data_IF_992309476961
#
_entry.id   IF_992309476961
#
_cell.length_a   1.000
_cell.length_b   1.000
_cell.length_c   1.000
_cell.angle_alpha   90.00
_cell.angle_beta   90.00
_cell.angle_gamma   90.00
#
_symmetry.space_group_name_H-M   'P 1'
#
loop_
_entity.id
_entity.type
_entity.pdbx_description
1 polymer ?
#
# COMPACT_ATOMS: atom_id res chain seq x y z
N UNK A 1 0.37 -27.60 19.47
CA UNK A 1 1.24 -27.54 18.21
C UNK A 1 2.53 -26.26 18.86
N UNK A 2 3.84 -26.18 17.90
CA UNK A 2 4.65 -25.84 18.24
C UNK A 2 5.23 -24.34 17.48
N UNK A 3 4.07 -24.10 17.21
CA UNK A 3 4.49 -22.11 17.57
C UNK A 3 4.26 -21.33 18.05
N UNK A 4 5.47 -20.76 18.24
CA UNK A 4 5.67 -19.49 19.57
C UNK A 4 5.94 -18.02 18.39
N UNK A 5 5.38 -16.97 19.23
CA UNK A 5 5.95 -15.72 18.42
C UNK A 5 6.13 -14.77 19.85
N UNK A 6 7.49 -14.19 19.78
CA UNK A 6 7.72 -13.21 20.27
C UNK A 6 7.23 -12.11 20.11
N UNK A 7 6.74 -11.11 21.83
CA UNK A 7 5.46 -10.28 21.76
C UNK A 7 7.26 -9.03 22.06
N UNK A 8 7.63 -8.24 21.17
CA UNK A 8 7.95 -6.92 21.74
C UNK A 8 7.67 -6.11 22.66
N UNK A 9 7.57 -5.77 23.84
CA UNK A 9 6.62 -4.85 24.96
C UNK A 9 7.40 -3.49 24.74
N UNK A 10 8.54 -3.02 24.10
CA UNK A 10 9.70 -1.96 24.09
C UNK A 10 10.00 -2.18 23.16
N UNK A 11 10.43 -0.61 22.46
CA UNK A 11 11.19 -0.72 20.81
C UNK A 11 12.63 -0.58 20.91
N UNK A 12 13.40 -1.46 21.46
CA UNK A 12 14.82 -1.99 21.09
C UNK A 12 16.33 -1.13 21.54
N UNK A 13 15.44 -0.19 23.21
CA UNK A 13 16.82 1.13 23.16
C UNK A 13 17.59 -0.08 23.74
N UNK A 14 18.97 0.14 24.13
CA UNK A 14 19.80 -0.54 24.93
C UNK A 14 20.16 0.57 26.04
N UNK A 15 19.00 1.23 26.45
CA UNK A 15 19.28 1.95 27.49
C UNK A 15 18.39 2.04 29.00
N UNK A 16 18.19 2.72 29.54
CA UNK A 16 17.22 2.71 30.52
C UNK A 16 15.75 3.19 29.79
N UNK A 17 14.63 2.24 30.35
CA UNK A 17 13.51 2.49 29.78
C UNK A 17 13.00 3.57 30.52
N UNK A 18 12.31 5.11 29.63
CA UNK A 18 11.68 6.05 29.98
C UNK A 18 10.47 5.82 30.42
N UNK A 19 9.81 6.63 31.12
CA UNK A 19 8.60 6.37 31.61
C UNK A 19 7.28 6.73 30.38
N UNK A 20 7.95 6.86 28.88
CA UNK A 20 7.36 7.46 27.96
C UNK A 20 7.39 6.17 26.93
N UNK A 21 7.97 5.32 27.26
CA UNK A 21 8.40 4.11 26.44
C UNK A 21 7.05 3.10 27.64
N UNK A 22 7.26 3.17 28.70
CA UNK A 22 6.31 2.81 29.08
C UNK A 22 4.74 3.12 29.16
N UNK A 23 4.82 4.00 28.97
CA UNK A 23 3.16 4.43 28.93
C UNK A 23 2.54 4.02 27.35
N UNK A 24 3.58 3.89 26.05
CA UNK A 24 3.18 3.86 25.50
C UNK A 24 3.34 2.39 24.95
N UNK A 25 4.23 1.68 26.09
CA UNK A 25 4.09 -0.02 25.52
C UNK A 25 2.81 -0.61 26.11
N UNK A 26 2.07 0.20 27.17
CA UNK A 26 1.07 -0.13 27.48
C UNK A 26 -0.06 0.32 26.89
N UNK A 27 -0.10 1.02 26.35
CA UNK A 27 -1.46 1.71 24.76
C UNK A 27 -1.06 0.90 24.34
N UNK A 28 -0.01 0.48 23.44
CA UNK A 28 -0.08 -0.49 22.20
C UNK A 28 0.13 -2.17 22.86
N UNK A 29 -0.14 -2.54 24.21
CA UNK A 29 -0.45 -4.31 24.55
C UNK A 29 -1.49 -4.82 23.97
N UNK A 30 -2.69 -4.24 24.14
CA UNK A 30 -3.32 -4.99 23.40
C UNK A 30 -3.43 -5.17 21.57
N UNK A 31 -3.15 -4.34 21.47
CA UNK A 31 -2.82 -4.46 20.21
C UNK A 31 -1.67 -5.57 19.87
N UNK A 32 -0.61 -5.60 20.27
CA UNK A 32 0.23 -6.45 19.97
C UNK A 32 0.05 -7.59 20.36
N UNK A 33 -0.66 -7.86 21.42
CA UNK A 33 -1.14 -9.25 21.67
C UNK A 33 -2.11 -10.02 20.90
N UNK A 34 -3.47 -9.00 20.65
CA UNK A 34 -3.97 -9.76 19.64
C UNK A 34 -3.32 -9.87 18.22
N UNK A 35 -2.47 -8.96 17.77
CA UNK A 35 -2.01 -9.05 16.27
C UNK A 35 -1.51 -10.38 16.40
N UNK A 36 -0.85 -10.86 17.74
CA UNK A 36 0.27 -11.91 18.00
C UNK A 36 -0.83 -13.14 17.85
N UNK A 37 -1.35 -13.24 18.71
CA UNK A 37 -2.77 -14.10 18.32
C UNK A 37 -3.17 -14.77 16.98
N UNK A 38 -3.41 -13.18 16.49
CA UNK A 38 -4.19 -13.30 15.05
C UNK A 38 -2.89 -14.37 14.30
N UNK A 39 -1.67 -13.78 14.26
CA UNK A 39 -0.41 -14.81 13.59
C UNK A 39 -0.35 -16.11 13.84
N UNK A 40 -0.84 -16.69 14.93
CA UNK A 40 -0.52 -17.86 15.49
C UNK A 40 -1.60 -18.53 15.18
N UNK A 41 -2.61 -17.97 15.41
CA UNK A 41 -4.08 -18.71 14.54
C UNK A 41 -4.17 -18.79 13.65
N UNK A 42 -3.70 -17.89 12.72
CA UNK A 42 -3.84 -17.88 10.82
C UNK A 42 -3.11 -18.99 10.11
N UNK A 43 -4.05 -19.49 9.56
CA UNK A 43 -3.40 -21.00 9.17
C UNK A 43 -2.95 -20.39 7.56
N UNK A 44 -3.05 -19.92 6.83
CA UNK A 44 -2.85 -18.75 5.66
C UNK A 44 -2.39 -17.28 5.77
N UNK A 45 -1.24 -17.30 5.68
CA UNK A 45 -0.62 -15.83 5.47
C UNK A 45 -1.43 -15.49 3.80
N UNK A 46 -1.80 -14.30 3.84
CA UNK A 46 -2.78 -13.31 2.64
C UNK A 46 -1.39 -13.23 1.86
N UNK A 47 -1.89 -13.05 0.96
CA UNK A 47 -0.61 -13.11 -0.46
C UNK A 47 -1.07 -11.18 -0.74
N UNK A 48 -0.19 -10.63 -0.78
CA UNK A 48 0.20 -9.47 -1.31
C UNK A 48 1.07 -9.22 -2.67
N UNK A 49 0.13 -8.98 -3.78
CA UNK A 49 1.16 -7.90 -4.89
C UNK A 49 0.93 -6.78 -4.96
N UNK A 50 2.17 -6.38 -5.17
CA UNK A 50 2.67 -5.17 -5.12
C UNK A 50 2.70 -4.22 -6.99
N UNK A 51 1.84 -3.38 -7.34
CA UNK A 51 2.02 -3.38 -8.89
C UNK A 51 3.21 -2.63 -9.18
N UNK A 52 3.94 -2.49 -10.05
CA UNK A 52 5.53 -1.63 -10.29
C UNK A 52 5.27 -0.93 -11.81
N UNK A 53 4.14 -1.80 -12.75
CA UNK A 53 4.32 -1.80 -14.03
C UNK A 53 3.63 -0.10 -14.52
N UNK A 54 3.24 1.09 -13.71
CA UNK A 54 2.59 2.16 -13.90
C UNK A 54 3.63 2.82 -12.74
N UNK A 55 4.69 3.37 -12.91
CA UNK A 55 5.74 3.85 -12.28
C UNK A 55 5.29 4.47 -11.11
N UNK A 56 4.81 2.99 -10.30
CA UNK A 56 4.84 3.39 -8.72
C UNK A 56 6.12 3.55 -7.86
N UNK A 57 6.39 4.01 -7.08
CA UNK A 57 7.68 3.88 -6.24
C UNK A 57 8.06 2.28 -5.68
N UNK A 58 9.51 1.61 -6.43
CA UNK A 58 10.36 1.15 -5.84
C UNK A 58 11.31 1.19 -5.03
N UNK A 59 11.83 2.30 -4.71
CA UNK A 59 13.05 2.77 -4.35
C UNK A 59 12.96 2.82 -2.55
N UNK A 60 13.52 3.89 -2.37
CA UNK A 60 13.43 3.92 -0.11
C UNK A 60 12.27 4.03 -0.21
N UNK A 61 11.06 4.54 -0.67
CA UNK A 61 10.00 5.52 -0.73
C UNK A 61 9.09 4.80 -0.20
N UNK A 62 9.64 3.07 -0.62
CA UNK A 62 8.45 2.20 -0.65
C UNK A 62 9.22 1.22 0.68
N UNK A 63 10.45 1.46 0.64
CA UNK A 63 11.60 0.46 1.54
C UNK A 63 10.29 -0.49 3.18
N UNK A 64 9.91 0.87 3.35
CA UNK A 64 9.80 0.60 5.03
C UNK A 64 8.40 -0.13 4.91
N UNK A 65 7.18 0.43 3.95
CA UNK A 65 6.02 -0.32 3.51
C UNK A 65 6.50 -1.93 3.33
N UNK A 66 7.50 -2.38 2.12
CA UNK A 66 7.38 -3.47 1.92
C UNK A 66 8.34 -4.19 2.90
N UNK A 67 9.46 -4.00 3.89
CA UNK A 67 9.58 -4.64 5.24
C UNK A 67 8.40 -5.23 5.87
N UNK A 68 7.59 -4.09 6.14
CA UNK A 68 6.24 -4.38 7.05
C UNK A 68 5.73 -5.51 6.61
N UNK A 69 5.27 -5.64 5.53
CA UNK A 69 4.30 -6.31 4.93
C UNK A 69 5.08 -7.74 4.48
N UNK A 70 6.42 -8.06 4.11
CA UNK A 70 6.88 -9.04 4.28
C UNK A 70 6.96 -9.75 5.49
N UNK A 71 6.99 -9.09 7.04
CA UNK A 71 6.71 -9.79 8.16
C UNK A 71 5.82 -10.60 8.21
N UNK A 72 4.88 -10.33 7.84
CA UNK A 72 3.31 -10.48 7.94
C UNK A 72 2.58 -11.38 6.82
N UNK A 73 2.78 -10.98 5.56
CA UNK A 73 2.27 -11.49 4.45
C UNK A 73 3.26 -12.01 3.47
N UNK A 74 2.61 -12.86 2.23
CA UNK A 74 3.16 -13.26 0.93
C UNK A 74 3.41 -11.79 0.43
N UNK A 75 4.54 -11.63 0.72
CA UNK A 75 4.36 -10.37 -0.37
C UNK A 75 5.40 -10.57 -1.57
N UNK A 76 4.82 -10.13 -2.42
CA UNK A 76 5.79 -10.04 -4.21
C UNK A 76 5.39 -8.57 -4.97
N UNK A 77 6.81 -8.88 -5.98
CA UNK A 77 6.31 -7.24 -6.63
C UNK A 77 5.59 -8.11 -8.14
N UNK A 78 4.83 -7.23 -8.46
CA UNK A 78 3.77 -7.71 -9.88
C UNK A 78 3.79 -6.33 -10.89
N UNK A 79 4.66 -6.75 -12.25
CA UNK A 79 4.36 -5.83 -13.48
C UNK A 79 2.89 -7.00 -14.07
N UNK A 80 1.94 -5.72 -14.25
CA UNK A 80 0.93 -6.46 -14.60
C UNK A 80 0.72 -5.95 -16.50
N UNK A 81 2.17 -5.21 -16.60
CA UNK A 81 1.77 -5.14 -18.39
C UNK A 81 2.74 -6.11 -19.00
N UNK A 82 3.65 -6.76 -17.94
CA UNK A 82 4.28 -8.23 -18.54
C UNK A 82 3.46 -9.40 -18.26
N UNK A 83 2.53 -9.05 -17.47
CA UNK A 83 1.03 -10.13 -17.26
C UNK A 83 0.36 -10.34 -17.75
N UNK A 84 -0.38 -11.44 -18.40
CA UNK A 84 -1.74 -11.63 -19.30
C UNK A 84 -2.63 -11.91 -18.22
N UNK A 85 -2.77 -12.22 -16.69
CA UNK A 85 -3.81 -11.80 -16.28
C UNK A 85 -2.62 -11.81 -14.54
N UNK A 86 -3.56 -11.12 -13.44
CA UNK A 86 -3.23 -11.12 -11.84
C UNK A 86 -3.45 -12.78 -11.40
N UNK A 87 -2.26 -13.15 -11.09
CA UNK A 87 -2.20 -14.37 -10.17
C UNK A 87 -3.49 -14.88 -9.57
N UNK A 88 -4.10 -16.19 -9.49
CA UNK A 88 -4.93 -16.50 -8.24
C UNK A 88 -4.55 -16.75 -6.92
N UNK A 89 -3.71 -16.53 -7.05
CA UNK A 89 -2.64 -16.66 -5.41
C UNK A 89 -2.34 -15.35 -4.70
N UNK A 90 -2.79 -14.16 -5.84
CA UNK A 90 -2.87 -12.68 -5.14
C UNK A 90 -4.17 -12.91 -4.27
N UNK A 91 -4.35 -11.95 -3.32
CA UNK A 91 -5.50 -11.81 -2.61
C UNK A 91 -5.97 -10.45 -2.25
N UNK A 92 -4.61 -9.87 -2.26
CA UNK A 92 -4.45 -8.49 -2.31
C UNK A 92 -3.67 -7.62 -3.26
N UNK A 93 -4.15 -6.97 -4.29
CA UNK A 93 -3.49 -6.09 -5.09
C UNK A 93 -3.32 -4.13 -4.57
N UNK A 94 -1.86 -4.02 -4.46
CA UNK A 94 -1.39 -2.82 -3.92
C UNK A 94 -0.92 -2.16 -4.99
N UNK A 95 -1.90 -0.83 -5.54
CA UNK A 95 -1.21 -0.16 -6.14
C UNK A 95 -0.58 1.71 -6.03
N UNK A 96 0.38 2.22 -5.42
CA UNK A 96 0.54 3.28 -4.82
C UNK A 96 1.23 4.39 -5.80
N UNK A 97 0.47 5.06 -6.07
CA UNK A 97 1.04 6.44 -6.77
C UNK A 97 1.68 5.86 -7.96
N UNK A 98 0.40 5.37 -9.07
CA UNK A 98 0.83 5.30 -9.76
C UNK A 98 1.40 7.04 -10.85
N UNK A 99 2.49 6.74 -12.19
CA UNK A 99 2.72 8.04 -12.75
C UNK A 99 2.03 7.82 -14.02
N UNK A 100 1.47 6.18 -14.32
CA UNK A 100 1.79 5.98 -15.78
C UNK A 100 0.03 5.52 -16.30
N UNK A 101 -0.43 6.04 -17.08
CA UNK A 101 -1.86 5.68 -17.68
C UNK A 101 -2.28 4.15 -17.72
N UNK A 102 -3.33 3.43 -17.64
CA UNK A 102 -3.64 2.12 -17.45
C UNK A 102 -4.36 2.18 -18.70
N UNK A 103 -3.75 1.24 -19.50
CA UNK A 103 -4.60 0.79 -21.11
C UNK A 103 -6.06 0.03 -20.14
N UNK A 104 -6.35 0.01 -21.71
CA UNK A 104 -7.97 -0.92 -21.18
C UNK A 104 -7.28 -2.52 -20.99
N UNK A 105 -6.45 -3.19 -21.71
CA UNK A 105 -6.44 -4.58 -21.51
C UNK A 105 -5.87 -4.52 -19.45
N UNK A 106 -5.48 -3.28 -18.98
CA UNK A 106 -4.81 -3.07 -17.43
C UNK A 106 -6.08 -2.86 -17.09
N UNK A 107 -6.86 -2.58 -17.30
CA UNK A 107 -8.16 -2.34 -16.85
C UNK A 107 -9.44 -3.77 -17.20
N UNK A 108 -9.31 -4.45 -17.63
CA UNK A 108 -9.60 -5.37 -17.68
C UNK A 108 -9.08 -7.03 -16.96
N UNK A 109 -7.87 -6.68 -16.42
CA UNK A 109 -7.03 -7.29 -15.57
C UNK A 109 -7.61 -7.31 -13.95
N UNK A 110 -7.99 -5.78 -13.92
CA UNK A 110 -8.45 -5.27 -12.61
C UNK A 110 -9.81 -5.49 -12.72
N UNK A 111 -10.73 -5.38 -13.44
CA UNK A 111 -11.82 -5.72 -13.53
C UNK A 111 -11.53 -7.55 -12.99
N UNK A 112 -10.81 -8.29 -13.51
CA UNK A 112 -10.95 -9.04 -13.54
C UNK A 112 -10.58 -9.91 -12.23
N UNK A 113 -9.69 -9.44 -11.78
CA UNK A 113 -9.40 -9.60 -10.43
C UNK A 113 -10.39 -9.21 -9.75
N UNK A 114 -10.81 -8.43 -9.29
CA UNK A 114 -11.93 -7.94 -7.91
C UNK A 114 -13.31 -8.93 -8.56
N UNK A 115 -13.50 -9.41 -9.93
CA UNK A 115 -14.67 -9.82 -9.94
C UNK A 115 -14.62 -11.76 -9.51
N UNK A 116 -13.35 -12.23 -9.43
CA UNK A 116 -12.15 -13.49 -8.92
C UNK A 116 -12.51 -13.20 -7.20
N UNK A 117 -12.91 -12.27 -6.57
CA UNK A 117 -12.85 -12.07 -5.30
C UNK A 117 -11.33 -11.27 -4.71
N UNK A 118 -10.80 -11.14 -5.75
CA UNK A 118 -9.31 -10.26 -5.30
C UNK A 118 -10.14 -8.77 -4.58
N UNK A 119 -8.82 -7.97 -4.18
CA UNK A 119 -8.72 -6.72 -3.35
C UNK A 119 -8.05 -5.81 -3.87
N UNK A 120 -8.49 -4.74 -4.12
CA UNK A 120 -7.71 -3.59 -4.70
C UNK A 120 -7.45 -2.81 -3.67
N UNK A 121 -6.36 -2.11 -3.81
CA UNK A 121 -6.02 -1.00 -2.21
C UNK A 121 -5.21 -0.09 -2.94
N UNK A 122 -6.01 0.91 -3.09
CA UNK A 122 -5.43 2.05 -4.07
C UNK A 122 -4.68 3.44 -3.53
N UNK A 123 -3.63 3.71 -3.72
CA UNK A 123 -3.28 4.85 -3.18
C UNK A 123 -3.16 6.00 -4.84
N UNK A 124 -4.17 6.76 -5.25
CA UNK A 124 -4.17 7.57 -6.15
C UNK A 124 -3.53 8.99 -5.71
N UNK A 125 -2.79 9.65 -6.69
CA UNK A 125 -2.43 11.02 -6.57
C UNK A 125 -3.13 11.09 -8.01
N UNK A 126 -4.21 11.77 -8.31
CA UNK A 126 -4.78 12.54 -9.60
C UNK A 126 -4.18 13.73 -10.42
N UNK A 127 -3.68 14.35 -9.43
CA UNK A 127 -2.71 15.77 -9.60
C UNK A 127 -1.13 15.59 -9.17
N UNK A 128 -0.69 16.49 -10.43
CA UNK A 128 0.76 16.31 -10.36
C UNK A 128 1.21 17.73 -9.48
N UNK A 129 1.36 17.67 -8.49
CA UNK A 129 1.59 18.81 -7.72
C UNK A 129 1.90 18.25 -6.86
N UNK A 130 3.94 18.99 -7.01
CA UNK A 130 4.58 17.51 -6.16
C UNK A 130 5.12 19.27 -4.70
N UNK A 131 5.55 19.03 -3.74
CA UNK A 131 5.74 19.88 -2.67
C UNK A 131 7.22 20.49 -3.25
N UNK A 132 8.07 19.40 -3.42
CA UNK A 132 9.73 19.82 -3.84
C UNK A 132 9.66 21.01 -4.90
N UNK A 133 8.75 20.84 -6.02
CA UNK A 133 8.10 22.07 -7.01
C UNK A 133 8.06 23.59 -6.60
N UNK A 134 7.15 23.49 -5.05
CA UNK A 134 7.16 24.55 -4.66
C UNK A 134 8.57 25.53 -4.16
N UNK A 135 9.68 24.55 -3.53
CA UNK A 135 10.92 24.77 -2.71
C UNK A 135 11.34 25.45 -3.72
N UNK A 136 11.22 26.72 -4.16
CA UNK A 136 12.02 27.51 -5.05
C UNK A 136 11.16 28.94 -6.16
N UNK A 137 10.37 28.56 -5.95
CA UNK A 137 9.41 29.69 -6.64
C UNK A 137 9.41 30.57 -5.31
N UNK A 138 9.24 32.10 -6.12
CA UNK A 138 9.26 33.24 -5.33
C UNK A 138 7.60 34.01 -5.11
N UNK A 139 7.09 33.70 -6.17
CA UNK A 139 5.53 33.46 -6.20
C UNK A 139 4.09 33.13 -5.54
N UNK A 140 4.91 31.78 -4.77
CA UNK A 140 4.10 30.72 -3.81
C UNK A 140 2.75 30.30 -4.46
N UNK A 141 2.77 30.43 -6.03
CA UNK A 141 1.53 29.35 -7.01
C UNK A 141 2.45 28.28 -7.41
N UNK A 142 1.33 27.11 -7.73
CA UNK A 142 1.77 25.92 -8.06
C UNK A 142 0.64 25.83 -9.11
N UNK A 143 0.67 25.19 -10.28
CA UNK A 143 -0.35 24.56 -11.34
C UNK A 143 -0.24 23.61 -11.03
N UNK A 144 -1.41 22.68 -10.97
CA UNK A 144 -1.47 21.48 -10.34
C UNK A 144 -2.16 20.90 -11.82
N UNK A 145 -1.39 19.67 -12.28
CA UNK A 145 -2.05 19.25 -13.88
C UNK A 145 -2.58 17.54 -13.42
N UNK A 146 -3.59 17.09 -13.80
CA UNK A 146 -3.98 16.14 -14.17
C UNK A 146 -3.27 15.02 -14.33
N UNK A 147 -2.72 13.87 -13.79
CA UNK A 147 -2.35 12.68 -14.50
C UNK A 147 -2.73 12.00 -15.31
N UNK A 148 -4.03 12.03 -15.34
CA UNK A 148 -4.65 11.21 -16.69
C UNK A 148 -4.29 9.50 -16.56
N UNK A 149 -4.51 9.10 -15.30
CA UNK A 149 -4.17 7.92 -15.00
C UNK A 149 -5.07 6.97 -16.00
N UNK A 150 -6.14 7.15 -16.55
CA UNK A 150 -7.25 6.20 -17.15
C UNK A 150 -8.12 5.69 -16.13
N UNK A 151 -8.12 5.38 -15.00
CA UNK A 151 -8.91 5.09 -14.05
C UNK A 151 -10.01 5.14 -14.09
N UNK A 152 -10.75 6.34 -14.14
CA UNK A 152 -11.60 6.82 -13.55
C UNK A 152 -13.11 6.35 -14.26
N UNK A 153 -13.52 5.69 -15.31
CA UNK A 153 -14.05 4.90 -15.50
C UNK A 153 -14.34 3.78 -14.96
N UNK A 154 -13.16 2.96 -15.14
CA UNK A 154 -13.62 1.58 -13.80
C UNK A 154 -13.51 2.23 -12.20
N UNK A 155 -13.18 2.84 -11.85
CA UNK A 155 -13.10 3.37 -10.58
C UNK A 155 -14.75 3.71 -10.43
N UNK A 156 -15.55 4.24 -11.39
CA UNK A 156 -17.25 4.72 -11.34
C UNK A 156 -17.90 4.16 -11.53
N UNK A 157 -17.10 2.71 -12.07
CA UNK A 157 -18.42 1.30 -12.52
C UNK A 157 -18.71 0.97 -11.15
N UNK A 158 -17.35 0.53 -10.26
CA UNK A 158 -17.36 0.29 -8.37
C UNK A 158 -17.77 1.45 -7.51
N UNK A 159 -18.56 2.59 -8.61
CA UNK A 159 -19.06 3.59 -7.10
C UNK A 159 -18.31 4.55 -6.35
N UNK A 160 -16.97 4.43 -7.16
CA UNK A 160 -15.73 5.29 -6.36
C UNK A 160 -15.59 6.61 -7.66
N UNK A 161 -15.65 7.91 -6.61
CA UNK A 161 -15.42 8.95 -7.86
C UNK A 161 -14.28 10.19 -7.19
N UNK A 162 -13.10 9.75 -8.08
CA UNK A 162 -12.18 11.16 -7.40
C UNK A 162 -12.24 11.99 -8.12
N UNK A 163 -12.03 13.15 -7.51
CA UNK A 163 -12.49 14.63 -8.01
C UNK A 163 -10.83 14.91 -8.20
N UNK A 164 -10.66 15.81 -9.01
CA UNK A 164 -9.74 16.33 -9.67
C UNK A 164 -8.97 17.76 -9.50
N UNK A 165 -9.52 17.80 -7.37
CA UNK A 165 -9.21 18.97 -6.79
C UNK A 165 -8.28 19.31 -5.86
N UNK A 166 -7.10 19.64 -5.06
CA UNK A 166 -6.44 19.26 -4.24
C UNK A 166 -7.78 20.19 -3.11
N UNK A 167 -7.35 19.70 -1.89
CA UNK A 167 -7.82 19.74 -0.32
C UNK A 167 -6.55 20.31 0.15
#
# INVERSE_FOLDING_TARGET
GDRHQLVPLFSGSKGRISQEEINNAEVLLEYQFAGTLQKLTSANRSSIAYEIGHGEPTNYKGYDLENVLQADHRFGLLDMRDSLTIPSVVDLLMIVKPTLAFTEPDKIKLDQFVMRGGKLLLFIDNLIAEQDSLQGRTSGETVAYDRNLQLTDLLFRYGCRINPDLV
#
